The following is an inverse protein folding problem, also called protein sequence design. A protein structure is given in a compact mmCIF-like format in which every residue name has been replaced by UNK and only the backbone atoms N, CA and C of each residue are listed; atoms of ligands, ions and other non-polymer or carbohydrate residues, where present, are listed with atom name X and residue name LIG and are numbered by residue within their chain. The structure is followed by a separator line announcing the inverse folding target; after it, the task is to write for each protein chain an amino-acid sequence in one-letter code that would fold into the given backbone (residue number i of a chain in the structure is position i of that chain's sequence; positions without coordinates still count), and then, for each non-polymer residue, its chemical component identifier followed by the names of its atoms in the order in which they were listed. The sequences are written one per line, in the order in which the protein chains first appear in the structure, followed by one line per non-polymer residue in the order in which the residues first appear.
data_IF_261166131980
#
_entry.id   IF_261166131980
#
_cell.length_a   1.000
_cell.length_b   1.000
_cell.length_c   1.000
_cell.angle_alpha   90.00
_cell.angle_beta   90.00
_cell.angle_gamma   90.00
#
_symmetry.space_group_name_H-M   'P 1'
#
loop_
_entity.id
_entity.type
_entity.pdbx_description
1 polymer ?
#
# COMPACT_ATOMS: atom_id res chain seq x y z
N UNK A 1 -27.38 -35.34 52.63
CA UNK A 1 -27.38 -34.22 51.99
C UNK A 1 -26.95 -33.04 52.58
N UNK A 2 -25.77 -33.05 52.37
CA UNK A 2 -24.20 -32.06 52.63
C UNK A 2 -23.74 -31.70 52.33
N UNK A 3 -22.78 -30.82 51.41
CA UNK A 3 -21.55 -30.38 50.61
C UNK A 3 -21.65 -30.13 49.32
N UNK A 4 -22.62 -29.99 48.60
CA UNK A 4 -22.86 -29.70 46.96
C UNK A 4 -22.25 -30.07 46.00
N UNK A 5 -21.70 -31.35 46.76
CA UNK A 5 -21.09 -32.32 45.36
C UNK A 5 -21.97 -33.32 45.06
N UNK A 6 -21.73 -33.61 43.75
CA UNK A 6 -23.25 -35.03 43.19
C UNK A 6 -22.04 -36.05 42.57
N UNK A 7 -22.18 -37.79 43.32
CA UNK A 7 -21.89 -38.18 42.28
C UNK A 7 -23.02 -38.74 41.37
N UNK A 8 -22.43 -38.85 39.88
CA UNK A 8 -23.58 -39.16 39.23
C UNK A 8 -23.03 -39.96 37.86
N UNK A 9 -23.38 -41.74 38.33
CA UNK A 9 -23.30 -42.50 36.85
C UNK A 9 -24.52 -42.54 35.74
N UNK A 10 -23.84 -41.58 34.73
CA UNK A 10 -24.90 -41.65 33.36
C UNK A 10 -25.12 -42.82 32.63
N UNK A 11 -26.35 -43.07 32.50
CA UNK A 11 -26.83 -43.77 31.89
C UNK A 11 -26.62 -44.66 30.39
N UNK A 12 -26.24 -46.33 30.08
CA UNK A 12 -25.16 -46.81 29.61
C UNK A 12 -25.43 -46.30 27.83
N UNK A 13 -26.59 -45.14 27.45
CA UNK A 13 -27.22 -44.82 26.33
C UNK A 13 -26.31 -43.48 25.93
N UNK A 14 -26.13 -42.67 27.06
CA UNK A 14 -25.40 -41.61 27.02
C UNK A 14 -23.89 -41.23 26.88
N UNK A 15 -23.58 -41.69 25.92
CA UNK A 15 -22.26 -41.53 25.30
C UNK A 15 -21.43 -40.17 25.64
N UNK A 16 -22.61 -39.44 25.54
CA UNK A 16 -21.88 -38.24 25.56
C UNK A 16 -21.58 -37.13 26.84
N UNK A 17 -21.99 -38.01 28.24
CA UNK A 17 -21.75 -37.47 29.61
C UNK A 17 -20.62 -38.33 30.05
N UNK A 18 -19.75 -37.69 30.01
CA UNK A 18 -17.82 -37.90 30.39
C UNK A 18 -16.98 -36.61 31.33
N UNK A 19 -17.64 -35.84 31.21
CA UNK A 19 -17.19 -34.84 32.46
C UNK A 19 -18.22 -34.10 32.89
N UNK A 20 -18.26 -32.92 33.77
CA UNK A 20 -18.56 -32.12 34.95
C UNK A 20 -19.97 -31.24 34.38
N UNK A 21 -19.28 -31.01 33.27
CA UNK A 21 -19.82 -29.76 32.31
C UNK A 21 -20.78 -30.43 31.08
N UNK A 22 -20.91 -31.49 30.79
CA UNK A 22 -21.74 -32.62 30.47
C UNK A 22 -23.04 -32.22 31.03
N UNK A 23 -23.00 -32.48 32.36
CA UNK A 23 -23.86 -32.50 33.25
C UNK A 23 -24.58 -31.14 33.44
N UNK A 24 -23.47 -30.53 33.11
CA UNK A 24 -23.96 -28.85 33.62
C UNK A 24 -25.15 -28.24 32.41
N UNK A 25 -24.79 -29.11 31.27
CA UNK A 25 -25.78 -28.78 29.58
C UNK A 25 -26.97 -29.35 30.19
N UNK A 26 -27.05 -31.08 30.48
CA UNK A 26 -28.03 -31.46 30.66
C UNK A 26 -28.97 -30.69 32.04
N UNK A 27 -28.46 -30.27 32.63
CA UNK A 27 -29.21 -29.16 33.84
C UNK A 27 -29.62 -27.86 33.21
N UNK A 28 -28.67 -27.51 32.52
CA UNK A 28 -29.52 -25.95 31.72
C UNK A 28 -30.33 -26.26 30.48
N UNK A 29 -30.15 -27.29 30.02
CA UNK A 29 -31.11 -27.72 28.85
C UNK A 29 -32.67 -28.23 29.06
N UNK A 30 -32.42 -28.81 30.48
CA UNK A 30 -33.54 -29.09 31.21
C UNK A 30 -34.25 -27.85 31.99
N UNK A 31 -33.92 -27.33 32.51
CA UNK A 31 -34.10 -26.26 33.29
C UNK A 31 -34.53 -25.11 32.17
N UNK A 32 -33.91 -24.48 31.51
CA UNK A 32 -34.38 -24.07 30.10
C UNK A 32 -33.49 -22.85 29.93
N UNK A 33 -32.49 -22.43 29.29
CA UNK A 33 -31.79 -21.59 28.54
C UNK A 33 -32.03 -20.33 28.50
N UNK A 34 -33.63 -19.69 28.31
CA UNK A 34 -34.13 -18.55 28.69
C UNK A 34 -34.61 -18.01 30.29
N UNK A 35 -34.90 -18.93 30.80
CA UNK A 35 -34.41 -19.08 32.04
C UNK A 35 -33.22 -18.73 33.07
N UNK A 36 -31.73 -18.69 32.40
CA UNK A 36 -30.61 -18.27 32.81
C UNK A 36 -30.73 -16.54 32.49
N UNK A 37 -30.75 -16.06 33.75
CA UNK A 37 -30.61 -14.53 33.51
C UNK A 37 -29.50 -14.20 32.95
N UNK A 38 -29.84 -12.41 31.67
CA UNK A 38 -28.45 -12.23 31.12
C UNK A 38 -27.98 -11.79 32.12
N UNK A 39 -26.39 -11.76 32.29
CA UNK A 39 -25.70 -10.48 33.10
C UNK A 39 -24.37 -10.15 32.43
N UNK A 40 -23.87 -9.03 32.01
CA UNK A 40 -22.59 -8.59 31.68
C UNK A 40 -21.76 -9.72 32.02
N UNK A 41 -20.68 -10.27 31.48
CA UNK A 41 -19.48 -10.07 31.94
C UNK A 41 -18.44 -9.25 32.42
N UNK A 42 -17.91 -9.47 33.55
CA UNK A 42 -16.85 -8.24 34.44
C UNK A 42 -16.87 -8.06 35.50
N UNK A 43 -15.44 -7.37 36.15
CA UNK A 43 -15.79 -6.43 37.39
C UNK A 43 -15.58 -4.68 36.66
N UNK A 44 -16.37 -3.92 37.58
CA UNK A 44 -16.01 -2.47 37.07
C UNK A 44 -14.40 -2.73 37.08
N UNK A 45 -13.59 -1.89 36.01
CA UNK A 45 -12.32 -1.72 36.16
C UNK A 45 -12.27 -0.14 36.28
N UNK A 46 -10.86 0.19 37.19
CA UNK A 46 -11.17 1.49 38.12
C UNK A 46 -10.16 2.33 37.04
N UNK A 47 -9.25 1.28 36.22
CA UNK A 47 -8.30 1.82 35.22
C UNK A 47 -8.61 1.76 33.79
N UNK A 48 -8.30 2.20 33.06
CA UNK A 48 -8.56 2.13 31.27
C UNK A 48 -7.09 2.09 30.88
N UNK A 49 -6.31 1.35 30.28
CA UNK A 49 -5.09 1.45 29.49
C UNK A 49 -5.97 1.29 27.90
N UNK A 50 -5.68 2.55 27.41
CA UNK A 50 -6.08 2.27 25.97
C UNK A 50 -5.39 1.34 25.21
N UNK A 51 -6.11 0.41 24.64
CA UNK A 51 -5.22 -0.61 23.81
C UNK A 51 -4.74 -0.01 22.41
N UNK A 52 -3.54 -0.24 21.98
CA UNK A 52 -3.36 0.10 20.85
C UNK A 52 -4.23 -0.41 19.41
N UNK A 53 -4.77 0.81 18.71
CA UNK A 53 -5.44 0.28 17.70
C UNK A 53 -5.24 -0.72 16.98
N UNK A 54 -6.16 -1.95 16.86
CA UNK A 54 -6.03 -2.88 15.83
C UNK A 54 -5.47 -2.41 14.30
N UNK A 55 -4.99 -3.72 13.76
CA UNK A 55 -4.17 -3.39 12.82
C UNK A 55 -5.40 -2.91 11.48
N UNK A 56 -6.50 -3.56 11.63
CA UNK A 56 -8.04 -2.77 10.86
C UNK A 56 -8.73 -1.79 11.05
N UNK A 57 -8.28 -1.17 12.36
CA UNK A 57 -8.54 0.11 12.32
C UNK A 57 -7.40 1.06 12.27
N UNK A 58 -6.13 0.93 12.08
CA UNK A 58 -5.02 1.90 11.47
C UNK A 58 -5.46 1.80 9.59
N UNK A 59 -6.26 0.89 9.23
CA UNK A 59 -6.26 1.12 7.64
C UNK A 59 -7.61 1.45 7.30
N UNK A 60 -8.45 1.88 8.59
CA UNK A 60 -9.31 2.79 8.07
C UNK A 60 -9.01 4.21 7.42
N UNK A 61 -7.91 4.28 7.81
CA UNK A 61 -7.34 5.74 7.33
C UNK A 61 -6.88 5.51 6.19
N UNK A 62 -6.33 4.20 5.43
CA UNK A 62 -6.14 3.94 3.59
C UNK A 62 -7.34 3.81 3.37
N UNK A 63 -8.53 2.96 4.02
CA UNK A 63 -9.78 2.88 3.22
C UNK A 63 -10.38 4.18 3.30
N UNK A 64 -10.15 5.27 3.95
CA UNK A 64 -10.80 6.75 3.73
C UNK A 64 -9.60 7.33 2.49
N UNK A 65 -8.92 7.79 2.57
CA UNK A 65 -7.66 8.07 1.25
C UNK A 65 -8.67 7.57 0.05
N UNK A 66 -8.49 5.82 -0.14
CA UNK A 66 -8.85 5.05 -1.92
C UNK A 66 -10.59 5.74 -1.59
N UNK A 67 -11.44 5.91 -0.93
CA UNK A 67 -12.70 6.28 -0.78
C UNK A 67 -12.57 7.15 -1.41
N UNK A 68 -12.18 8.05 -0.93
CA UNK A 68 -12.28 9.86 -1.29
C UNK A 68 -11.45 10.31 -2.68
N UNK A 69 -10.68 9.44 -2.81
CA UNK A 69 -9.75 9.45 -4.50
C UNK A 69 -11.13 8.26 -5.45
N UNK A 70 -12.33 7.95 -4.82
CA UNK A 70 -13.27 7.76 -5.48
C UNK A 70 -12.83 6.05 -6.20
N UNK A 71 -12.57 5.25 -5.16
CA UNK A 71 -12.08 3.82 -5.44
C UNK A 71 -13.34 3.31 -4.89
N UNK A 72 -13.49 1.98 -4.90
CA UNK A 72 -14.37 1.32 -4.22
C UNK A 72 -14.04 0.08 -4.03
N UNK A 73 -13.91 -0.42 -2.30
CA UNK A 73 -13.52 -1.47 -1.93
C UNK A 73 -14.04 -2.84 -2.16
N UNK A 74 -13.49 -3.69 -2.64
CA UNK A 74 -14.04 -4.99 -3.51
C UNK A 74 -13.34 -6.12 -2.33
N UNK A 75 -14.16 -7.29 -2.06
CA UNK A 75 -13.74 -8.51 -0.95
C UNK A 75 -13.84 -9.55 -2.11
N UNK A 76 -12.70 -10.14 -2.78
CA UNK A 76 -12.29 -11.46 -3.34
C UNK A 76 -12.20 -12.39 -2.85
N UNK A 77 -12.59 -13.74 -3.33
CA UNK A 77 -11.84 -14.86 -2.96
C UNK A 77 -10.40 -15.14 -2.93
N UNK A 78 -10.09 -15.86 -1.77
CA UNK A 78 -8.69 -16.12 -1.58
C UNK A 78 -8.21 -16.74 -2.44
N UNK A 79 -9.10 -17.91 -2.76
CA UNK A 79 -9.11 -19.37 -3.76
C UNK A 79 -9.14 -18.79 -5.12
N UNK A 80 -8.56 -19.11 -5.94
CA UNK A 80 -8.09 -18.73 -7.28
C UNK A 80 -7.74 -19.52 -8.15
N UNK A 81 -7.38 -19.78 -9.75
CA UNK A 81 -7.25 -20.57 -10.19
C UNK A 81 -5.71 -20.92 -10.48
N UNK A 82 -5.10 -21.83 -10.22
CA UNK A 82 -4.06 -21.82 -10.04
C UNK A 82 -3.16 -21.86 -11.21
N UNK A 83 -4.16 -22.54 -12.56
CA UNK A 83 -3.18 -22.40 -13.96
C UNK A 83 -3.25 -20.79 -14.27
N UNK A 84 -3.88 -20.12 -14.00
CA UNK A 84 -4.30 -18.75 -14.23
C UNK A 84 -2.78 -17.63 -13.66
N UNK A 85 -2.51 -18.02 -12.18
CA UNK A 85 -1.14 -18.21 -11.80
C UNK A 85 0.20 -18.62 -12.64
N UNK A 86 0.29 -19.40 -13.06
CA UNK A 86 1.24 -20.17 -13.95
C UNK A 86 0.99 -19.31 -15.17
N UNK A 87 0.09 -19.21 -16.01
CA UNK A 87 0.16 -17.78 -16.92
C UNK A 87 0.57 -16.95 -16.67
N UNK A 88 0.50 -16.50 -15.54
CA UNK A 88 0.68 -14.98 -15.02
C UNK A 88 2.08 -15.17 -14.51
N UNK A 89 2.95 -16.70 -14.83
CA UNK A 89 4.10 -16.90 -14.27
C UNK A 89 4.26 -15.92 -12.78
N UNK A 90 3.33 -15.91 -11.36
CA UNK A 90 2.86 -15.96 -10.29
C UNK A 90 3.02 -16.98 -9.63
N UNK A 91 2.78 -18.41 -9.88
CA UNK A 91 2.44 -19.45 -9.08
C UNK A 91 3.63 -20.21 -8.18
N UNK A 92 4.98 -19.37 -8.04
CA UNK A 92 6.08 -20.06 -7.73
C UNK A 92 6.20 -20.42 -6.47
N UNK A 93 5.20 -19.38 -5.29
CA UNK A 93 4.83 -19.73 -4.13
C UNK A 93 3.60 -20.18 -3.76
N UNK A 94 2.86 -20.44 -4.89
CA UNK A 94 1.36 -20.77 -4.99
C UNK A 94 1.54 -22.37 -3.73
N UNK A 95 -0.02 -22.36 -3.50
CA UNK A 95 -0.55 -23.30 -2.57
C UNK A 95 -1.52 -23.59 -3.01
N UNK A 96 -1.86 -25.18 -3.61
CA UNK A 96 -2.84 -25.50 -4.27
C UNK A 96 -3.64 -26.20 -2.77
N UNK A 97 -5.22 -26.21 -3.02
CA UNK A 97 -5.55 -27.23 -1.91
C UNK A 97 -6.45 -28.22 -2.65
N UNK A 98 -6.33 -29.55 -1.33
CA UNK A 98 -6.45 -31.20 -1.97
C UNK A 98 -8.25 -31.37 -2.56
N UNK A 99 -8.77 -30.58 -1.63
CA UNK A 99 -10.16 -30.63 -1.77
C UNK A 99 -10.88 -29.61 -2.12
N UNK A 100 -9.91 -28.84 -3.34
CA UNK A 100 -11.12 -28.06 -3.95
C UNK A 100 -12.23 -28.04 -4.69
N UNK A 101 -13.19 -26.81 -5.13
CA UNK A 101 -14.35 -27.15 -5.18
C UNK A 101 -14.32 -27.20 -6.66
N UNK A 102 -13.75 -26.34 -7.27
CA UNK A 102 -13.87 -26.11 -8.83
C UNK A 102 -12.36 -25.62 -8.73
N UNK A 103 -11.54 -26.21 -10.71
CA UNK A 103 -10.78 -25.76 -11.04
C UNK A 103 -10.37 -24.23 -11.00
N UNK A 104 -11.45 -23.32 -10.72
CA UNK A 104 -11.19 -21.61 -10.90
C UNK A 104 -10.97 -21.81 -9.12
N UNK A 105 -10.97 -22.91 -8.35
CA UNK A 105 -11.02 -21.94 -6.91
C UNK A 105 -10.02 -23.18 -6.50
N UNK A 106 -9.24 -23.57 -6.54
CA UNK A 106 -8.15 -24.44 -6.24
C UNK A 106 -6.60 -24.29 -5.94
N UNK A 107 -6.54 -23.01 -5.34
CA UNK A 107 -5.37 -22.20 -4.90
C UNK A 107 -5.09 -20.81 -4.56
N UNK A 108 -4.61 -20.88 -3.42
CA UNK A 108 -4.51 -19.60 -2.80
C UNK A 108 -3.67 -18.60 -3.69
N UNK A 109 -4.37 -17.15 -3.06
CA UNK A 109 -3.55 -16.16 -4.33
C UNK A 109 -2.37 -15.58 -3.87
N UNK A 110 -1.54 -15.39 -4.84
CA UNK A 110 -0.14 -14.92 -4.45
C UNK A 110 -0.30 -13.14 -4.66
N UNK A 111 -1.14 -12.92 -4.90
CA UNK A 111 -1.18 -11.52 -5.64
C UNK A 111 -2.62 -11.15 -4.94
N UNK A 112 -3.37 -10.14 -5.07
CA UNK A 112 -4.33 -9.50 -4.98
C UNK A 112 -5.00 -8.87 -6.70
N UNK A 113 -4.12 -8.09 -7.77
CA UNK A 113 -3.95 -7.79 -8.39
C UNK A 113 -5.05 -8.45 -9.68
N UNK A 114 -4.94 -10.09 -10.05
CA UNK A 114 -5.57 -10.75 -10.57
C UNK A 114 -7.12 -10.81 -10.00
N UNK A 115 -7.41 -10.86 -9.17
CA UNK A 115 -8.61 -10.53 -8.94
C UNK A 115 -9.45 -9.19 -8.93
N UNK A 116 -8.71 -8.09 -8.74
CA UNK A 116 -8.90 -6.69 -9.12
C UNK A 116 -9.30 -6.49 -10.53
N UNK A 117 -8.36 -7.29 -11.16
CA UNK A 117 -8.48 -6.98 -12.65
C UNK A 117 -9.81 -7.56 -13.07
N UNK A 118 -10.54 -8.72 -12.73
CA UNK A 118 -11.31 -9.50 -12.89
C UNK A 118 -12.70 -8.37 -12.39
N UNK A 119 -12.90 -7.86 -11.16
CA UNK A 119 -13.83 -7.02 -10.41
C UNK A 119 -13.76 -6.06 -11.65
N UNK A 120 -12.66 -5.14 -12.34
CA UNK A 120 -12.57 -4.52 -13.53
C UNK A 120 -13.61 -5.44 -14.96
N UNK A 121 -13.44 -6.34 -15.03
CA UNK A 121 -13.59 -7.35 -16.06
C UNK A 121 -15.11 -6.86 -16.21
N UNK A 122 -15.76 -7.28 -14.71
CA UNK A 122 -17.02 -7.92 -14.61
C UNK A 122 -17.67 -6.55 -14.53
N UNK A 123 -17.64 -5.05 -14.18
CA UNK A 123 -17.93 -4.44 -14.13
C UNK A 123 -18.14 -3.27 -15.53
N UNK A 124 -17.26 -3.53 -16.25
CA UNK A 124 -16.99 -2.98 -17.67
C UNK A 124 -17.84 -4.25 -18.71
N UNK A 125 -17.85 -5.61 -18.52
CA UNK A 125 -19.13 -6.25 -19.42
C UNK A 125 -20.65 -6.11 -18.95
N UNK A 126 -20.71 -4.97 -18.31
CA UNK A 126 -21.96 -4.52 -17.42
C UNK A 126 -21.98 -2.65 -18.25
N UNK A 127 -20.76 -2.31 -18.35
CA UNK A 127 -20.98 -1.14 -19.60
C UNK A 127 -20.72 0.00 -18.45
N UNK A 128 -20.18 -0.52 -17.50
CA UNK A 128 -18.51 0.86 -15.92
C UNK A 128 -17.36 0.79 -16.80
N UNK A 129 -17.23 1.88 -17.59
CA UNK A 129 -15.88 2.38 -18.49
C UNK A 129 -14.91 2.58 -17.46
N UNK A 130 -15.63 3.79 -16.24
CA UNK A 130 -14.21 4.10 -15.22
C UNK A 130 -14.86 3.33 -13.91
N UNK A 131 -13.84 2.01 -13.80
CA UNK A 131 -13.82 1.34 -12.58
C UNK A 131 -12.24 1.51 -11.86
N UNK A 132 -12.68 2.04 -10.79
CA UNK A 132 -11.74 2.29 -9.24
C UNK A 132 -11.92 1.20 -8.52
N UNK A 133 -11.08 0.15 -8.11
CA UNK A 133 -11.31 -0.67 -7.22
C UNK A 133 -10.02 -0.92 -6.38
N UNK A 134 -10.31 -1.25 -5.10
CA UNK A 134 -9.29 -1.60 -4.22
C UNK A 134 -9.46 -2.99 -3.56
N UNK A 135 -8.64 -3.59 -2.32
CA UNK A 135 -8.83 -4.75 -1.68
C UNK A 135 -7.51 -4.30 -0.54
N UNK A 136 -7.70 -4.75 0.72
CA UNK A 136 -7.47 -5.10 1.91
C UNK A 136 -7.33 -6.09 2.23
N UNK A 137 -6.08 -6.91 1.58
CA UNK A 137 -6.58 -8.41 2.02
C UNK A 137 -5.05 -9.10 2.24
N UNK A 138 -5.16 -10.02 2.99
CA UNK A 138 -3.94 -11.27 3.15
C UNK A 138 -3.47 -11.50 1.47
N UNK A 139 -2.73 -12.11 0.43
CA UNK A 139 -1.70 -12.92 0.16
C UNK A 139 -1.32 -14.60 0.75
N UNK A 140 -0.85 -15.54 -0.01
CA UNK A 140 -0.50 -16.31 0.74
C UNK A 140 0.70 -16.94 -0.06
N UNK A 141 1.65 -17.07 0.88
CA UNK A 141 3.11 -17.39 0.12
C UNK A 141 3.70 -18.39 0.77
N UNK A 142 3.63 -20.00 -0.13
CA UNK A 142 4.56 -20.99 0.61
C UNK A 142 6.20 -20.63 0.70
N UNK A 143 6.63 -21.04 2.18
CA UNK A 143 7.80 -21.29 2.57
C UNK A 143 8.50 -22.03 1.48
N UNK A 144 9.79 -21.35 1.49
CA UNK A 144 10.89 -21.87 0.30
C UNK A 144 11.51 -22.98 1.06
N UNK A 145 11.35 -24.18 0.85
CA UNK A 145 12.35 -25.51 1.36
C UNK A 145 11.36 -25.67 3.06
N UNK A 146 10.54 -25.41 3.23
CA UNK A 146 9.73 -25.83 4.37
C UNK A 146 8.71 -26.63 4.00
N UNK A 147 8.30 -28.19 4.01
CA UNK A 147 7.53 -28.77 4.15
C UNK A 147 5.84 -28.53 4.96
N UNK A 148 4.87 -28.73 4.55
CA UNK A 148 3.81 -28.41 5.64
C UNK A 148 3.92 -27.43 7.02
N UNK A 149 4.91 -26.29 6.36
CA UNK A 149 4.42 -25.62 7.19
C UNK A 149 3.39 -24.73 6.97
N UNK A 150 2.56 -23.59 7.44
CA UNK A 150 1.57 -22.49 7.09
C UNK A 150 2.63 -21.55 6.52
N UNK A 151 1.48 -20.82 5.13
CA UNK A 151 2.10 -19.88 4.58
C UNK A 151 2.65 -18.41 5.12
N UNK A 152 3.04 -17.53 4.15
CA UNK A 152 3.40 -16.59 4.49
C UNK A 152 2.18 -15.79 4.43
N UNK A 153 1.73 -14.95 5.18
CA UNK A 153 0.40 -14.23 4.87
C UNK A 153 0.77 -12.88 5.03
N UNK A 154 1.27 -11.94 3.91
CA UNK A 154 1.17 -10.72 4.16
C UNK A 154 0.34 -9.89 3.75
N UNK A 155 -0.25 -9.25 4.88
CA UNK A 155 -1.23 -7.96 4.67
C UNK A 155 -0.87 -7.28 3.37
N UNK A 156 -1.84 -6.88 2.36
CA UNK A 156 -1.28 -6.01 1.27
C UNK A 156 -2.57 -5.33 0.97
N UNK A 157 -2.17 -3.98 0.52
CA UNK A 157 -3.47 -3.39 -0.30
C UNK A 157 -2.86 -2.83 -1.71
N UNK A 158 -4.10 -3.27 -2.01
CA UNK A 158 -3.53 -3.20 -3.76
C UNK A 158 -4.93 -2.53 -4.60
N UNK A 159 -4.99 -1.43 -5.30
CA UNK A 159 -5.76 -0.63 -6.43
C UNK A 159 -5.50 -1.11 -7.88
N UNK A 160 -6.40 -0.98 -8.64
CA UNK A 160 -7.00 -0.10 -9.69
C UNK A 160 -7.30 0.21 -10.51
N UNK A 161 -7.36 1.35 -11.57
CA UNK A 161 -7.72 2.08 -12.04
C UNK A 161 -7.48 2.29 -13.98
N UNK A 162 -8.62 2.32 -14.37
CA UNK A 162 -8.74 2.19 -15.64
C UNK A 162 -8.63 3.73 -16.39
N UNK A 163 -7.69 3.29 -17.28
CA UNK A 163 -6.96 4.63 -17.98
C UNK A 163 -7.39 4.19 -19.70
N UNK A 164 -7.45 5.56 -20.52
CA UNK A 164 -7.84 5.80 -21.69
C UNK A 164 -6.60 5.30 -22.73
N UNK A 165 -6.49 4.39 -23.99
CA UNK A 165 -5.56 3.70 -24.14
C UNK A 165 -4.22 4.47 -24.62
N UNK A 166 -4.47 5.84 -24.70
CA UNK A 166 -2.87 6.56 -24.84
C UNK A 166 -2.02 6.70 -24.22
N UNK A 167 -0.60 6.60 -24.83
CA UNK A 167 0.32 6.60 -23.25
C UNK A 167 0.44 7.78 -22.41
N UNK A 168 -0.11 9.02 -23.01
CA UNK A 168 -0.44 10.37 -21.99
C UNK A 168 -1.17 10.15 -20.95
N UNK A 169 -2.49 9.52 -21.26
CA UNK A 169 -3.42 8.87 -20.22
C UNK A 169 -2.94 7.97 -19.38
N UNK A 170 -2.08 6.83 -19.99
CA UNK A 170 -1.29 5.89 -18.81
C UNK A 170 -0.57 6.64 -17.86
N UNK A 171 0.52 7.38 -18.70
CA UNK A 171 1.40 8.18 -17.81
C UNK A 171 0.46 9.03 -16.68
N UNK A 172 -0.51 9.90 -17.30
CA UNK A 172 -1.17 10.50 -16.31
C UNK A 172 -1.38 10.04 -15.03
N UNK A 173 -2.51 8.80 -15.26
CA UNK A 173 -3.26 7.57 -14.16
C UNK A 173 -2.24 7.37 -13.32
N UNK A 174 -0.82 6.55 -13.60
CA UNK A 174 0.11 6.70 -13.01
C UNK A 174 0.04 7.76 -12.03
N UNK A 175 0.36 8.79 -12.55
CA UNK A 175 0.90 10.06 -11.43
C UNK A 175 -0.13 10.13 -10.51
N UNK A 176 -1.36 10.13 -10.94
CA UNK A 176 -2.41 10.06 -10.17
C UNK A 176 -2.58 8.90 -9.14
N UNK A 177 -2.51 8.12 -9.38
CA UNK A 177 -2.17 6.74 -8.59
C UNK A 177 -1.07 6.78 -7.55
N UNK A 178 -0.21 7.01 -8.33
CA UNK A 178 1.15 7.53 -7.01
C UNK A 178 0.68 8.45 -5.61
N UNK A 179 0.10 9.43 -6.28
CA UNK A 179 -0.46 10.56 -5.37
C UNK A 179 -1.73 9.87 -4.21
N UNK A 180 -2.58 8.87 -4.46
CA UNK A 180 -3.31 8.52 -4.08
C UNK A 180 -2.33 7.42 -2.57
N UNK A 181 -1.29 6.71 -3.70
CA UNK A 181 -0.72 5.78 -2.48
C UNK A 181 0.04 6.49 -1.61
N UNK A 182 0.86 7.60 -2.29
CA UNK A 182 1.80 8.70 -0.94
C UNK A 182 0.71 9.29 -0.16
N UNK A 183 -0.79 9.54 -0.31
CA UNK A 183 -1.55 9.78 0.58
C UNK A 183 -1.97 8.62 1.67
N UNK A 184 -2.51 7.72 1.00
CA UNK A 184 -1.94 6.47 2.23
C UNK A 184 -1.18 6.25 3.09
N UNK A 185 0.32 6.65 2.43
CA UNK A 185 0.98 5.82 3.66
C UNK A 185 1.58 7.02 4.34
N UNK A 186 0.56 8.60 4.02
CA UNK A 186 1.09 9.61 4.60
C UNK A 186 -0.11 9.73 5.96
N UNK A 187 -0.68 8.90 5.36
CA UNK A 187 -2.14 8.86 6.46
C UNK A 187 -2.27 8.13 7.70
N UNK A 188 -0.95 6.87 7.24
CA UNK A 188 -1.03 5.86 8.30
C UNK A 188 0.23 6.58 9.34
N UNK A 189 0.77 7.66 9.04
CA UNK A 189 1.91 8.38 9.52
C UNK A 189 3.36 8.14 9.53
N UNK A 190 3.21 7.19 8.07
CA UNK A 190 4.79 6.65 7.96
C UNK A 190 5.63 7.67 7.09
N UNK A 191 6.78 6.99 7.13
CA UNK A 191 7.72 8.09 6.17
C UNK A 191 7.61 8.20 4.42
N UNK A 192 7.80 8.92 4.10
CA UNK A 192 7.32 9.22 2.24
C UNK A 192 8.40 8.02 1.57
N UNK A 193 7.49 7.23 1.00
CA UNK A 193 8.40 5.99 -0.05
C UNK A 193 9.27 7.18 -1.11
N UNK A 194 9.80 6.30 -1.46
CA UNK A 194 10.57 6.13 -2.63
C UNK A 194 10.35 5.48 -4.35
N UNK A 195 10.40 5.80 -5.05
CA UNK A 195 10.44 5.20 -6.29
C UNK A 195 11.25 5.19 -7.07
N UNK A 196 11.56 3.53 -7.56
CA UNK A 196 12.84 3.28 -8.42
C UNK A 196 12.48 2.08 -9.54
N UNK A 197 12.99 2.99 -10.79
CA UNK A 197 12.22 1.86 -12.16
C UNK A 197 12.67 -0.06 -12.11
N UNK A 198 11.37 -0.44 -11.99
CA UNK A 198 11.42 -1.80 -12.02
C UNK A 198 10.79 -2.54 -13.19
N UNK A 199 11.35 -3.73 -13.27
CA UNK A 199 10.40 -4.53 -14.01
C UNK A 199 9.93 -5.49 -13.30
N UNK A 200 8.67 -6.02 -12.93
CA UNK A 200 7.70 -6.93 -12.28
C UNK A 200 6.55 -7.50 -13.15
N UNK A 201 6.47 -8.71 -12.92
CA UNK A 201 6.32 -9.76 -13.43
C UNK A 201 4.45 -9.48 -14.06
N UNK A 202 3.74 -8.73 -13.06
CA UNK A 202 2.33 -8.34 -13.39
C UNK A 202 2.30 -7.02 -13.95
N UNK A 203 3.46 -6.30 -14.63
CA UNK A 203 3.41 -4.62 -14.94
C UNK A 203 4.70 -4.54 -16.16
N UNK A 204 4.05 -3.58 -17.09
CA UNK A 204 4.53 -3.19 -17.69
C UNK A 204 6.11 -2.90 -17.33
N UNK A 205 7.22 -3.79 -18.23
CA UNK A 205 8.71 -3.46 -17.89
C UNK A 205 9.14 -2.05 -18.26
N UNK A 206 8.79 -0.90 -19.02
CA UNK A 206 9.16 0.12 -18.64
C UNK A 206 8.01 1.44 -18.19
N UNK A 207 7.03 1.02 -17.56
CA UNK A 207 6.26 1.47 -16.75
C UNK A 207 5.70 1.18 -15.49
N UNK A 208 6.85 0.57 -14.90
CA UNK A 208 6.52 0.30 -13.20
C UNK A 208 8.02 0.73 -12.25
N UNK A 209 7.20 1.02 -11.12
CA UNK A 209 8.50 1.33 -10.26
C UNK A 209 8.47 0.24 -8.93
N UNK A 210 9.56 0.35 -8.38
CA UNK A 210 9.24 -0.45 -7.11
C UNK A 210 9.20 0.33 -5.86
N UNK A 211 7.91 0.60 -5.12
CA UNK A 211 7.50 1.12 -4.36
C UNK A 211 8.82 0.82 -3.04
N UNK A 212 9.58 1.50 -2.16
CA UNK A 212 10.65 1.65 -1.66
C UNK A 212 10.55 2.43 -0.49
N UNK A 213 10.42 2.15 0.62
CA UNK A 213 10.31 2.81 2.43
C UNK A 213 11.67 2.29 3.13
N UNK A 214 12.62 3.18 3.36
CA UNK A 214 13.84 3.03 4.00
C UNK A 214 14.49 1.98 3.73
N UNK A 215 14.82 1.97 2.20
CA UNK A 215 15.30 0.88 1.61
C UNK A 215 14.78 -0.56 1.53
N UNK A 216 14.02 -1.02 1.73
CA UNK A 216 12.94 -1.86 1.42
C UNK A 216 11.46 -2.00 0.69
N UNK A 217 11.88 -2.76 -0.07
CA UNK A 217 11.07 -3.14 -0.97
C UNK A 217 9.51 -3.15 -0.19
N UNK A 218 8.95 -2.81 -1.06
CA UNK A 218 7.02 -2.90 -0.48
C UNK A 218 5.89 -3.59 -1.21
N UNK A 219 6.59 -3.09 -2.81
CA UNK A 219 5.66 -4.00 -3.29
C UNK A 219 5.93 -2.87 -5.33
N UNK A 220 5.07 -3.02 -5.79
CA UNK A 220 4.93 -2.16 -7.17
C UNK A 220 3.69 -1.20 -7.33
N UNK A 221 4.12 -0.11 -7.99
CA UNK A 221 3.15 1.10 -8.73
C UNK A 221 3.68 0.60 -10.58
N UNK A 222 2.49 1.14 -10.91
CA UNK A 222 2.73 0.88 -12.86
C UNK A 222 1.55 0.49 -13.49
N UNK A 223 1.73 0.45 -14.80
CA UNK A 223 0.74 -0.33 -16.01
C UNK A 223 0.93 -1.04 -15.72
N UNK A 224 -0.28 -1.94 -15.85
CA UNK A 224 -0.09 -3.82 -15.70
C UNK A 224 0.30 -3.91 -17.48
N UNK A 225 0.89 -5.27 -17.29
CA UNK A 225 1.27 -5.70 -18.59
C UNK A 225 -0.04 -6.31 -19.02
N UNK A 226 -0.14 -6.09 -20.86
CA UNK A 226 -1.41 -6.38 -21.64
C UNK A 226 -1.50 -8.10 -21.24
N UNK A 227 -0.35 -9.05 -21.24
CA UNK A 227 -1.22 -11.11 -20.44
C UNK A 227 -2.28 -10.71 -19.28
N UNK A 228 -1.97 -9.80 -18.51
CA UNK A 228 -2.80 -9.43 -17.37
C UNK A 228 -4.68 -9.50 -17.57
N UNK A 229 -4.11 -8.53 -18.59
CA UNK A 229 -5.03 -8.24 -19.14
C UNK A 229 -6.03 -8.89 -20.22
N UNK A 230 -5.09 -9.71 -20.79
CA UNK A 230 -5.77 -10.76 -21.82
C UNK A 230 -7.02 -11.71 -21.91
N UNK A 231 -7.35 -12.04 -20.72
CA UNK A 231 -8.28 -12.90 -20.77
C UNK A 231 -9.33 -11.96 -20.47
N UNK A 232 -9.45 -10.66 -20.11
CA UNK A 232 -11.04 -9.85 -19.91
C UNK A 232 -11.27 -8.82 -19.89
N UNK A 233 -10.87 -9.12 -21.92
CA UNK A 233 -11.40 -8.36 -22.93
C UNK A 233 -11.75 -6.77 -23.14
N UNK A 234 -10.13 -6.14 -21.95
CA UNK A 234 -10.11 -5.09 -21.42
C UNK A 234 -9.85 -3.79 -22.72
N UNK A 235 -10.38 -3.25 -23.01
CA UNK A 235 -9.93 -1.82 -23.67
C UNK A 235 -9.32 -1.10 -23.14
N UNK A 236 -8.24 -0.42 -23.67
CA UNK A 236 -7.40 0.82 -22.81
C UNK A 236 -6.50 -0.08 -21.80
N UNK A 237 -6.33 1.23 -21.09
CA UNK A 237 -4.87 0.47 -20.11
C UNK A 237 -5.28 0.86 -18.34
N UNK A 238 -4.70 -0.63 -17.61
CA UNK A 238 -4.70 -0.26 -16.24
C UNK A 238 -3.36 0.30 -15.21
N UNK A 239 -3.74 0.63 -15.09
CA UNK A 239 -2.85 1.01 -13.79
C UNK A 239 -3.53 0.80 -12.34
N UNK A 240 -2.20 0.28 -11.19
CA UNK A 240 -2.20 -0.66 -10.28
C UNK A 240 -1.08 -0.28 -9.68
N UNK A 241 -1.52 -0.87 -8.55
CA UNK A 241 -0.47 -0.85 -7.34
C UNK A 241 -0.67 -2.05 -6.44
N UNK A 242 0.61 -2.81 -6.19
CA UNK A 242 0.57 -3.37 -4.74
C UNK A 242 1.03 -3.40 -4.02
N UNK A 243 1.01 -3.23 -2.77
CA UNK A 243 2.11 -3.01 -1.29
C UNK A 243 1.85 -3.85 -0.33
N UNK A 244 2.95 -4.31 0.43
CA UNK A 244 2.80 -5.03 1.70
C UNK A 244 2.55 -3.94 2.31
N UNK A 245 1.50 -4.21 3.78
CA UNK A 245 1.06 -2.64 4.82
C UNK A 245 2.31 -2.93 5.87
N UNK A 246 2.34 -3.91 6.66
CA UNK A 246 3.24 -4.35 7.61
C UNK A 246 4.54 -3.55 7.92
N UNK A 247 6.03 -3.27 6.98
CA UNK A 247 6.68 -2.38 7.16
C UNK A 247 6.04 -0.83 7.02
N UNK A 248 5.18 -0.80 6.67
CA UNK A 248 4.40 1.06 6.54
C UNK A 248 3.86 0.90 7.91
N UNK A 249 3.04 -0.11 8.57
CA UNK A 249 2.42 0.00 9.49
C UNK A 249 3.92 0.05 11.28
N UNK A 250 4.82 -0.54 10.68
CA UNK A 250 6.12 -0.55 11.61
C UNK A 250 6.73 0.81 11.32
N UNK A 251 6.88 1.43 10.25
CA UNK A 251 7.66 2.48 10.01
C UNK A 251 6.60 4.31 10.75
N UNK A 252 5.50 3.37 11.08
CA UNK A 252 4.59 5.09 11.23
C UNK A 252 5.03 5.32 12.90
N UNK A 253 5.25 6.79 12.77
CA UNK A 253 5.22 7.71 13.86
C UNK A 253 3.93 8.44 14.21
N UNK A 254 3.46 8.31 15.63
CA UNK A 254 2.52 9.24 16.01
C UNK A 254 2.90 10.99 15.80
N UNK A 255 2.35 11.56 14.96
CA UNK A 255 2.66 13.07 14.78
C UNK A 255 2.65 13.73 16.23
N UNK A 256 3.40 14.58 16.20
CA UNK A 256 3.82 15.48 17.22
C UNK A 256 3.65 16.95 16.59
N UNK A 257 2.75 17.64 17.69
CA UNK A 257 1.98 19.19 16.97
C UNK A 257 3.69 19.98 16.95
N UNK A 258 4.14 20.39 15.80
CA UNK A 258 5.18 21.54 15.62
C UNK A 258 4.12 22.89 15.61
N UNK A 259 5.34 24.30 16.37
CA UNK A 259 5.02 25.31 16.51
C UNK A 259 5.06 25.67 14.81
N UNK A 260 3.51 26.58 14.51
CA UNK A 260 3.64 27.46 13.43
C UNK A 260 4.70 28.23 13.00
N UNK A 261 5.24 28.17 11.77
CA UNK A 261 5.96 28.77 11.33
C UNK A 261 6.55 30.59 11.79
N UNK A 262 7.45 31.45 12.65
CA UNK A 262 7.34 32.68 12.84
C UNK A 262 7.82 33.62 11.30
N UNK A 263 8.58 33.23 10.97
CA UNK A 263 9.04 33.89 9.57
C UNK A 263 8.79 33.41 8.43
N UNK A 264 8.73 34.65 7.14
CA UNK A 264 8.58 34.14 6.15
C UNK A 264 9.87 32.71 5.12
N UNK A 265 8.65 32.37 4.26
CA UNK A 265 9.40 31.63 3.59
C UNK A 265 10.31 32.11 2.62
N UNK A 266 11.24 31.95 1.74
CA UNK A 266 12.28 32.56 0.77
C UNK A 266 11.68 31.16 -0.06
N UNK A 267 11.34 31.26 -1.75
CA UNK A 267 11.06 30.49 -2.89
C UNK A 267 11.98 30.90 -3.99
N UNK A 268 12.79 29.76 -3.96
CA UNK A 268 13.72 30.01 -5.72
C UNK A 268 13.23 28.91 -6.30
N UNK A 269 13.03 29.11 -7.60
CA UNK A 269 13.19 28.08 -9.07
C UNK A 269 14.57 27.32 -9.31
N UNK A 270 14.54 26.67 -9.91
CA UNK A 270 16.15 26.12 -10.51
C UNK A 270 15.36 24.78 -11.71
N UNK A 271 16.15 25.20 -12.87
CA UNK A 271 16.04 24.98 -13.81
C UNK A 271 17.44 23.72 -13.71
N UNK A 272 17.08 22.12 -13.74
CA UNK A 272 18.39 21.82 -14.18
C UNK A 272 17.94 20.75 -15.43
N UNK A 273 18.87 20.77 -15.90
CA UNK A 273 19.65 20.36 -17.08
C UNK A 273 20.06 18.81 -17.03
N UNK A 274 19.73 17.72 -17.37
CA UNK A 274 20.49 16.63 -17.07
C UNK A 274 20.06 15.65 -18.24
N UNK A 275 20.90 14.45 -18.10
CA UNK A 275 20.76 13.52 -19.46
C UNK A 275 19.30 12.92 -19.36
N UNK A 276 18.71 12.30 -20.38
CA UNK A 276 17.70 12.02 -20.26
C UNK A 276 17.10 10.80 -19.20
N UNK A 277 18.05 9.77 -18.79
CA UNK A 277 18.38 8.56 -18.01
C UNK A 277 17.68 9.11 -16.52
N UNK A 278 18.29 10.10 -15.99
CA UNK A 278 18.74 10.61 -14.60
C UNK A 278 17.21 11.19 -14.27
N UNK A 279 16.73 10.04 -13.16
CA UNK A 279 15.37 10.35 -12.61
C UNK A 279 15.18 11.63 -11.54
N UNK A 280 13.81 11.93 -11.75
CA UNK A 280 14.36 13.41 -11.15
C UNK A 280 13.72 13.46 -9.45
N UNK A 281 13.62 12.35 -8.92
CA UNK A 281 13.96 11.62 -7.74
C UNK A 281 14.85 11.49 -7.39
N UNK A 282 16.19 11.41 -7.97
CA UNK A 282 17.57 11.12 -7.57
C UNK A 282 17.72 12.77 -7.43
N UNK A 283 17.60 13.43 -8.28
CA UNK A 283 17.58 15.19 -8.27
C UNK A 283 17.27 15.57 -6.68
N UNK A 284 16.35 15.24 -6.35
CA UNK A 284 15.19 16.04 -5.60
C UNK A 284 16.26 15.09 -4.18
N UNK A 285 16.47 14.20 -3.88
CA UNK A 285 17.28 13.68 -3.37
C UNK A 285 18.73 14.40 -2.85
N UNK A 286 19.31 14.67 -3.97
CA UNK A 286 20.76 15.58 -4.08
C UNK A 286 20.51 16.80 -3.22
N UNK A 287 19.02 17.49 -4.17
CA UNK A 287 18.72 18.70 -3.50
C UNK A 287 18.86 18.83 -2.27
N UNK A 288 18.00 17.75 -1.49
CA UNK A 288 17.73 17.56 -0.36
C UNK A 288 19.04 17.44 0.62
N UNK A 289 19.37 16.86 0.09
CA UNK A 289 21.30 16.44 1.17
C UNK A 289 22.13 17.80 0.97
N UNK A 290 21.88 18.48 -0.09
CA UNK A 290 22.57 19.26 -0.39
C UNK A 290 21.89 21.16 0.54
N UNK A 291 20.33 21.21 0.37
CA UNK A 291 19.91 22.39 1.08
C UNK A 291 20.08 22.45 2.69
N UNK A 292 20.07 21.07 3.01
CA UNK A 292 20.51 21.31 4.72
C UNK A 292 19.24 21.85 5.53
N UNK A 293 19.15 22.42 6.71
CA UNK A 293 18.38 22.65 7.26
C UNK A 293 17.35 23.75 7.35
N UNK A 294 17.83 24.79 6.48
CA UNK A 294 17.25 25.55 5.56
C UNK A 294 16.04 25.14 4.65
N UNK A 295 16.55 24.15 3.25
CA UNK A 295 15.60 23.66 2.67
C UNK A 295 14.63 23.18 3.63
N UNK A 296 13.23 23.74 3.43
CA UNK A 296 11.94 23.31 3.88
C UNK A 296 11.38 22.41 2.92
N UNK A 297 10.96 22.62 2.22
CA UNK A 297 10.38 21.89 1.01
C UNK A 297 11.40 22.07 -0.74
N UNK A 298 10.98 21.23 -1.09
CA UNK A 298 11.63 21.15 -3.16
C UNK A 298 10.26 19.92 -3.68
N UNK A 299 10.03 20.58 -4.58
CA UNK A 299 8.97 19.93 -5.60
C UNK A 299 9.70 20.20 -6.76
N UNK A 300 9.42 19.52 -7.99
CA UNK A 300 9.67 19.18 -9.26
C UNK A 300 8.22 19.78 -9.61
N UNK A 301 7.88 20.58 -10.96
CA UNK A 301 6.34 21.11 -11.08
C UNK A 301 6.67 20.97 -12.85
N UNK A 302 7.61 20.47 -13.30
CA UNK A 302 7.98 20.47 -14.74
C UNK A 302 9.09 19.98 -15.31
N UNK A 303 8.51 19.40 -16.31
CA UNK A 303 9.82 18.43 -17.23
C UNK A 303 9.38 18.84 -18.48
N UNK A 304 10.77 19.50 -19.18
CA UNK A 304 11.01 19.88 -20.44
C UNK A 304 11.72 19.62 -21.72
N UNK A 305 11.53 18.75 -22.67
CA UNK A 305 12.22 18.15 -23.80
C UNK A 305 12.00 18.84 -25.00
N UNK A 306 13.32 19.53 -25.48
CA UNK A 306 12.74 20.00 -26.85
C UNK A 306 14.59 20.53 -27.07
N UNK A 307 14.99 21.51 -28.53
CA UNK A 307 15.44 21.82 -29.29
C UNK A 307 16.88 22.40 -28.47
N UNK A 308 16.10 23.31 -27.59
CA UNK A 308 17.38 24.47 -26.26
C UNK A 308 17.66 23.46 -25.37
N UNK A 309 17.22 22.04 -24.79
CA UNK A 309 18.01 21.59 -24.10
C UNK A 309 18.92 20.31 -24.91
N UNK A 310 18.89 20.03 -26.07
CA UNK A 310 20.12 19.19 -26.74
C UNK A 310 19.32 18.07 -26.78
N UNK A 311 20.36 16.98 -27.45
CA UNK A 311 19.54 15.71 -27.75
C UNK A 311 19.51 14.84 -26.58
N UNK A 312 19.26 13.93 -25.84
CA UNK A 312 19.64 13.31 -24.94
C UNK A 312 19.02 13.51 -23.73
N UNK A 313 18.68 14.80 -23.33
CA UNK A 313 18.90 15.85 -22.29
C UNK A 313 17.51 16.22 -22.13
N UNK A 314 17.53 16.75 -20.68
CA UNK A 314 15.89 17.27 -20.25
C UNK A 314 16.15 17.96 -19.06
N UNK A 315 15.13 19.23 -19.10
CA UNK A 315 15.37 19.97 -18.36
C UNK A 315 14.39 19.75 -17.10
N UNK A 316 14.43 19.56 -16.44
CA UNK A 316 13.60 19.64 -14.78
C UNK A 316 12.99 20.78 -14.06
N UNK A 317 12.43 21.18 -13.47
CA UNK A 317 12.22 22.52 -13.35
C UNK A 317 11.65 22.21 -11.50
N UNK A 318 12.65 22.62 -10.27
CA UNK A 318 12.33 22.84 -9.35
C UNK A 318 11.50 23.91 -8.04
N UNK A 319 10.82 23.93 -7.64
CA UNK A 319 10.91 24.94 -6.80
C UNK A 319 11.19 24.54 -5.38
N UNK A 320 12.15 25.50 -4.68
CA UNK A 320 12.37 25.28 -3.56
C UNK A 320 12.53 26.55 -1.95
N UNK A 321 11.78 26.14 -1.47
CA UNK A 321 11.10 27.02 -0.08
C UNK A 321 12.22 26.72 1.36
N UNK A 322 12.76 28.10 1.41
CA UNK A 322 13.54 28.15 2.32
C UNK A 322 13.20 29.05 3.91
N UNK A 323 13.10 28.59 5.01
CA UNK A 323 12.85 29.04 6.01
C UNK A 323 14.14 28.59 7.22
N UNK A 324 13.85 29.39 7.99
CA UNK A 324 14.67 29.56 9.35
C UNK A 324 13.40 29.69 10.14
N UNK A 325 13.32 28.56 11.67
CA UNK A 325 12.54 28.69 12.54
C UNK A 325 13.27 29.77 13.22
N UNK A 326 14.38 30.66 13.42
CA UNK A 326 15.11 31.69 13.89
C UNK A 326 15.19 33.11 13.88
N UNK A 327 15.04 33.31 12.27
CA UNK A 327 15.13 34.52 11.68
C UNK A 327 14.45 34.69 10.42
N UNK A 328 14.15 35.46 9.63
CA UNK A 328 13.99 36.27 8.27
C UNK A 328 15.47 35.53 7.22
N UNK A 329 15.34 34.90 6.67
CA UNK A 329 16.57 34.69 5.87
C UNK A 329 16.86 36.00 4.53
N UNK A 330 18.28 35.91 4.85
CA UNK A 330 18.39 37.55 3.66
C UNK A 330 18.57 36.77 2.02
N UNK A 331 18.72 37.76 1.18
CA UNK A 331 19.33 36.63 -0.35
C UNK A 331 20.16 35.90 -0.03
N UNK A 332 21.52 36.96 0.22
CA UNK A 332 22.58 35.69 0.62
C UNK A 332 22.90 34.73 1.03
N UNK A 333 21.90 34.73 2.42
CA UNK A 333 21.85 32.98 2.48
C UNK A 333 21.49 32.29 2.03
N UNK A 334 20.39 32.29 1.20
CA UNK A 334 19.54 31.67 0.18
C UNK A 334 20.55 31.39 -0.88
N UNK A 335 21.12 32.02 -1.47
CA UNK A 335 22.36 31.66 -2.38
C UNK A 335 23.17 31.18 -2.12
N UNK A 336 23.93 30.91 -1.09
CA UNK A 336 24.61 30.19 -0.82
C UNK A 336 24.45 28.65 -0.76
N UNK A 337 23.21 28.47 -0.41
CA UNK A 337 22.25 27.20 0.05
C UNK A 337 22.52 26.58 -1.84
N UNK A 338 21.33 27.62 -2.28
CA UNK A 338 21.87 27.25 -3.83
C UNK A 338 22.76 27.03 -4.65
N UNK A 339 23.75 27.65 -4.44
CA UNK A 339 25.10 27.35 -4.66
C UNK A 339 25.84 25.90 -4.13
N UNK A 340 25.26 25.52 -3.24
CA UNK A 340 25.74 24.22 -2.52
C UNK A 340 24.88 22.86 -2.90
N UNK A 341 23.65 23.36 -3.46
CA UNK A 341 22.55 22.79 -4.07
C UNK A 341 23.12 22.36 -5.35
N UNK A 342 23.84 23.44 -6.22
CA UNK A 342 24.22 23.65 -7.86
C UNK A 342 25.28 22.82 -7.96
N UNK A 343 26.05 22.83 -6.81
CA UNK A 343 27.48 22.04 -6.41
C UNK A 343 27.61 20.78 -6.21
N UNK A 344 26.27 20.22 -5.53
CA UNK A 344 25.33 19.03 -5.34
C UNK A 344 25.49 18.15 -6.54
N UNK A 345 24.27 18.81 -7.31
CA UNK A 345 23.70 18.34 -8.56
C UNK A 345 24.59 18.03 -9.40
N UNK A 346 25.56 19.34 -9.74
CA UNK A 346 27.29 19.11 -10.57
C UNK A 346 27.73 17.65 -10.75
N UNK A 347 27.93 17.12 -9.13
CA UNK A 347 28.90 16.22 -9.04
C UNK A 347 28.68 14.86 -9.17
N UNK A 348 27.14 15.02 -8.66
CA UNK A 348 26.55 13.48 -8.80
C UNK A 348 26.01 13.10 -9.76
N UNK A 349 25.58 14.69 -10.75
CA UNK A 349 24.36 13.76 -11.85
C UNK A 349 24.96 14.42 -12.95
N UNK A 350 26.02 15.51 -13.16
CA UNK A 350 26.90 16.23 -14.42
C UNK A 350 25.71 17.29 -15.02
N UNK A 351 25.04 17.88 -13.91
CA UNK A 351 23.84 18.84 -13.83
C UNK A 351 24.19 20.18 -14.43
N UNK A 352 23.65 20.76 -15.71
CA UNK A 352 23.72 21.94 -16.20
C UNK A 352 22.88 22.46 -15.19
N UNK A 353 22.71 23.82 -15.40
CA UNK A 353 21.57 24.46 -15.37
C UNK A 353 21.19 25.79 -16.24
N UNK A 354 19.82 26.37 -16.22
CA UNK A 354 19.49 26.95 -16.81
C UNK A 354 18.99 28.14 -16.16
N UNK A 355 18.74 29.70 -16.45
CA UNK A 355 18.19 31.01 -15.64
C UNK A 355 17.01 30.97 -16.39
#
# INVERSE_FOLDING_TARGET
MGDGEWDVLPPVFRLDVTIPEDLVEEVGRVYGYDRVPPTLPGRRHETWTPLSPSVDRRLDDVREVLAGAGFTETWNPALVSGARLEELRIAARAMPVSNALSDEMDTLRTSLLPSLVDAVALNRDRGRIDVRVYEIAAAFLARVGEKNAQPEEPLRVAAVISAAASAEAGAKTLRALKSVLDGCVAALSAPTCTYQRAAAQLFHPGRCAAVVLDGRQLGYLGELHPTVTAGARLEGRLVAFEIDVEPVLAASRIPRAQPLPRFPAVERDLAVVVEDIVAAGALLLAIKESGGELLEHARAFDEYRGAQVGEGHKSIAFTLTFRSSERTLTDAEVDKVMSEIRLGLEKRHRAGFRE
#
